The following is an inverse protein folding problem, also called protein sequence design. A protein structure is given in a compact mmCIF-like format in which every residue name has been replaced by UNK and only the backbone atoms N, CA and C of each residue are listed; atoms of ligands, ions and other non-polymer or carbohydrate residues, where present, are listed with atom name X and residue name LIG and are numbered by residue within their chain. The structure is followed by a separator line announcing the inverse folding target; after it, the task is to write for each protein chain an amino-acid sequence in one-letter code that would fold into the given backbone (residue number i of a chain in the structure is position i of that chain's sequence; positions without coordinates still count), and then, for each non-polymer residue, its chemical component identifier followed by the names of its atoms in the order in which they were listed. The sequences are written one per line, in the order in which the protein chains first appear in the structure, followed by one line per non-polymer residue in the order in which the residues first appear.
data_IF_976942691779
#
_entry.id   IF_976942691779
#
_cell.length_a   1.000
_cell.length_b   1.000
_cell.length_c   1.000
_cell.angle_alpha   90.00
_cell.angle_beta   90.00
_cell.angle_gamma   90.00
#
_symmetry.space_group_name_H-M   'P 1'
#
loop_
_entity.id
_entity.type
_entity.pdbx_description
1 polymer ?
#
# COMPACT_ATOMS: atom_id res chain seq x y z
N UNK A 1 -21.13 17.31 -4.09
CA UNK A 1 -21.11 15.95 -3.92
C UNK A 1 -21.80 15.33 -5.19
N UNK A 2 -20.57 14.50 -5.96
CA UNK A 2 -20.59 13.59 -6.89
C UNK A 2 -20.10 12.55 -6.83
N UNK A 3 -20.74 11.88 -5.89
CA UNK A 3 -19.93 10.39 -5.85
C UNK A 3 -20.29 9.67 -6.74
N UNK A 4 -19.14 8.87 -7.34
CA UNK A 4 -18.97 8.44 -8.65
C UNK A 4 -19.68 6.82 -8.32
N UNK A 5 -20.47 6.87 -9.26
CA UNK A 5 -21.24 5.33 -9.07
C UNK A 5 -19.77 4.21 -8.73
N UNK A 6 -19.76 3.37 -8.22
CA UNK A 6 -19.51 1.82 -7.52
C UNK A 6 -18.43 1.36 -8.13
N UNK A 7 -17.43 2.03 -8.21
CA UNK A 7 -15.93 1.64 -8.91
C UNK A 7 -15.27 1.73 -7.17
N UNK A 8 -15.20 0.49 -6.64
CA UNK A 8 -14.10 0.62 -5.53
C UNK A 8 -12.81 -0.11 -6.19
N UNK A 9 -11.58 0.48 -5.58
CA UNK A 9 -10.36 0.32 -5.91
C UNK A 9 -10.02 -1.31 -5.02
N UNK A 10 -9.11 -2.05 -6.04
CA UNK A 10 -8.59 -3.08 -4.64
C UNK A 10 -7.30 -2.51 -4.65
N UNK A 11 -6.98 -2.79 -3.49
CA UNK A 11 -5.62 -2.22 -2.78
C UNK A 11 -4.64 -3.00 -2.00
N UNK A 12 -4.77 -4.25 -2.73
CA UNK A 12 -3.85 -5.58 -2.76
C UNK A 12 -3.97 -5.93 -0.81
N UNK A 13 -3.77 -7.40 -0.62
CA UNK A 13 -3.47 -8.05 0.77
C UNK A 13 -2.47 -8.57 0.17
N UNK A 14 -1.70 -9.29 1.41
CA UNK A 14 -0.48 -10.20 1.77
C UNK A 14 -0.44 -10.66 3.23
N UNK A 15 -0.08 -11.85 3.32
CA UNK A 15 -0.16 -12.35 4.91
C UNK A 15 1.38 -12.96 5.28
N UNK A 16 1.55 -12.91 5.91
CA UNK A 16 3.09 -13.54 6.64
C UNK A 16 3.01 -13.92 7.82
N UNK A 17 3.43 -14.86 8.60
CA UNK A 17 3.48 -15.41 9.73
C UNK A 17 2.55 -14.62 10.91
N UNK A 18 1.66 -14.10 10.62
CA UNK A 18 -0.02 -13.53 11.41
C UNK A 18 0.25 -12.15 10.92
N UNK A 19 1.27 -11.57 10.32
CA UNK A 19 1.19 -10.30 9.70
C UNK A 19 0.53 -10.23 8.71
N UNK A 20 -0.24 -9.03 8.39
CA UNK A 20 -1.11 -8.67 7.40
C UNK A 20 -1.19 -7.41 6.74
N UNK A 21 -0.54 -7.56 5.37
CA UNK A 21 -0.37 -5.69 4.94
C UNK A 21 -1.71 -5.11 3.34
N UNK A 22 -1.81 -4.49 3.61
CA UNK A 22 -2.85 -3.75 2.55
C UNK A 22 -2.42 -2.66 1.95
N UNK A 23 -2.37 -2.39 0.97
CA UNK A 23 -2.40 -0.57 0.60
C UNK A 23 -3.60 0.04 0.70
N UNK A 24 -3.54 0.95 0.19
CA UNK A 24 -4.80 2.28 0.60
C UNK A 24 -4.76 3.54 -0.96
N UNK A 25 -5.97 3.35 -0.77
CA UNK A 25 -6.63 5.07 -1.53
C UNK A 25 -5.87 5.84 -1.04
N UNK A 26 -5.58 6.38 -0.03
CA UNK A 26 -4.46 7.07 0.31
C UNK A 26 -3.19 7.37 0.28
N UNK A 27 -2.66 6.10 -0.91
CA UNK A 27 -1.27 5.71 -1.27
C UNK A 27 -0.25 5.65 -0.09
N UNK A 28 -0.88 4.92 0.91
CA UNK A 28 -0.02 3.79 2.04
C UNK A 28 0.06 2.65 1.95
N UNK A 29 0.85 2.21 2.17
CA UNK A 29 0.55 0.72 2.99
C UNK A 29 0.40 1.03 4.65
N UNK A 30 0.23 -0.35 4.82
CA UNK A 30 -0.75 -0.68 6.35
C UNK A 30 0.13 -1.74 6.29
N UNK A 31 0.69 -1.86 7.71
CA UNK A 31 0.42 -3.37 8.26
C UNK A 31 -0.11 -3.35 9.55
N UNK A 32 -0.95 -4.97 9.99
CA UNK A 32 -1.18 -5.24 10.93
C UNK A 32 -0.60 -6.26 11.21
N UNK A 33 -0.46 -6.93 12.94
CA UNK A 33 -0.11 -8.03 13.27
C UNK A 33 -1.59 -8.61 13.95
N UNK A 34 -1.96 -9.93 13.68
CA UNK A 34 -2.74 -9.88 14.28
C UNK A 34 -3.69 -10.02 15.60
N UNK A 35 -2.45 -10.10 16.27
CA UNK A 35 -2.97 -9.70 17.76
C UNK A 35 -3.28 -8.24 17.91
N UNK A 36 -3.33 -7.03 17.56
CA UNK A 36 -3.15 -5.42 17.70
C UNK A 36 -5.06 -5.61 16.26
N UNK A 37 -5.76 -4.52 17.12
CA UNK A 37 -7.15 -4.02 16.58
C UNK A 37 -6.11 -3.03 15.14
N UNK A 38 -5.16 -2.49 15.59
CA UNK A 38 -4.45 -1.39 15.13
C UNK A 38 -3.17 -1.46 14.02
N UNK A 39 -2.71 -0.91 13.48
CA UNK A 39 -1.93 -1.40 12.44
C UNK A 39 -0.49 -1.01 13.70
N UNK A 40 0.44 -1.59 13.06
CA UNK A 40 2.18 -2.00 13.69
C UNK A 40 2.32 -0.82 13.01
N UNK A 41 2.50 -0.23 11.66
CA UNK A 41 3.22 0.26 11.12
C UNK A 41 2.43 0.83 10.06
N UNK A 42 2.71 1.99 8.95
CA UNK A 42 2.10 2.64 7.87
C UNK A 42 2.99 3.08 6.81
N UNK A 43 3.44 3.15 5.47
CA UNK A 43 4.32 3.73 4.69
C UNK A 43 3.54 4.46 3.71
N UNK A 44 4.27 5.77 3.51
CA UNK A 44 3.63 6.46 1.97
C UNK A 44 4.39 6.06 0.98
N UNK A 45 3.70 5.59 0.32
CA UNK A 45 4.29 5.04 -0.94
C UNK A 45 4.69 6.02 -1.98
N UNK A 46 5.69 6.19 -2.24
CA UNK A 46 6.53 7.15 -3.51
C UNK A 46 6.54 8.74 -2.58
N UNK A 47 7.56 8.26 -2.02
CA UNK A 47 7.78 9.69 -0.38
C UNK A 47 9.03 9.56 -0.88
N UNK A 48 9.54 9.31 -2.37
CA UNK A 48 10.65 10.23 -2.87
C UNK A 48 11.29 11.37 -3.78
N UNK A 49 11.09 12.73 -2.45
CA UNK A 49 11.18 13.86 -3.28
C UNK A 49 10.96 14.36 -5.34
N UNK A 50 10.49 13.71 -5.90
CA UNK A 50 9.54 13.61 -7.00
C UNK A 50 8.65 14.95 -7.01
N UNK A 51 9.01 16.03 -7.29
CA UNK A 51 7.53 16.59 -7.33
C UNK A 51 7.17 16.47 -8.44
N UNK A 52 6.62 15.17 -9.06
CA UNK A 52 5.91 15.19 -10.44
C UNK A 52 4.36 15.43 -10.31
N UNK A 53 4.40 16.67 -10.21
CA UNK A 53 2.78 17.04 -10.48
C UNK A 53 2.19 16.10 -11.31
N UNK A 54 1.60 15.35 -10.20
CA UNK A 54 0.17 14.48 -11.07
C UNK A 54 -1.05 15.16 -10.92
N UNK A 55 -1.83 16.16 -11.57
CA UNK A 55 -2.91 15.97 -13.02
C UNK A 55 -3.68 14.86 -11.64
N UNK A 56 -4.72 15.51 -11.65
CA UNK A 56 -6.08 14.50 -11.17
C UNK A 56 -6.34 13.33 -11.05
N UNK A 57 -5.20 12.57 -10.70
CA UNK A 57 -5.56 11.56 -10.79
C UNK A 57 -5.03 10.68 -9.48
N UNK A 58 -6.26 10.29 -8.98
CA UNK A 58 -5.74 9.64 -7.19
C UNK A 58 -4.84 8.35 -7.05
N UNK A 59 -4.05 8.60 -6.65
CA UNK A 59 -2.55 7.31 -6.90
C UNK A 59 -3.36 6.73 -5.55
N UNK A 60 -3.14 5.48 -5.68
CA UNK A 60 -3.48 4.32 -4.88
C UNK A 60 -2.61 3.07 -4.82
N UNK A 61 -1.90 2.52 -3.84
CA UNK A 61 -1.84 1.04 -3.82
C UNK A 61 -1.87 -0.04 -3.99
N UNK A 62 -2.34 -0.48 -5.07
CA UNK A 62 -3.07 -1.70 -5.62
C UNK A 62 -2.61 -3.16 -5.60
N UNK A 63 -1.36 -3.69 -5.13
CA UNK A 63 -0.34 -4.77 -5.12
C UNK A 63 0.49 -4.31 -4.02
N UNK A 64 0.35 -5.63 -2.87
CA UNK A 64 1.40 -5.85 -2.00
C UNK A 64 1.64 -7.04 -1.98
N UNK A 65 2.65 -7.49 -1.84
CA UNK A 65 3.76 -8.79 -1.62
C UNK A 65 4.57 -9.05 -0.68
N UNK A 66 4.56 -10.13 0.25
CA UNK A 66 5.37 -10.13 1.28
C UNK A 66 6.47 -11.04 0.63
N UNK A 67 7.71 -11.12 0.67
CA UNK A 67 8.85 -11.69 0.93
C UNK A 67 8.67 -13.11 1.80
N UNK A 68 8.35 -14.26 1.68
CA UNK A 68 8.15 -15.47 2.91
C UNK A 68 9.50 -15.48 4.15
N UNK A 69 10.71 -15.11 3.22
CA UNK A 69 12.09 -15.57 4.02
C UNK A 69 12.64 -14.58 4.19
N UNK A 70 11.83 -12.95 4.29
CA UNK A 70 12.89 -11.66 4.86
C UNK A 70 11.28 -10.80 5.73
N UNK A 71 11.65 -9.56 6.19
CA UNK A 71 11.23 -8.16 7.35
C UNK A 71 10.82 -7.66 5.53
N UNK A 72 10.88 -8.24 4.11
CA UNK A 72 10.55 -7.51 2.66
C UNK A 72 9.20 -7.28 2.13
N UNK A 73 8.70 -6.21 1.99
CA UNK A 73 7.26 -6.23 0.86
C UNK A 73 7.30 -5.42 -0.03
N UNK A 74 6.95 -5.86 -1.38
CA UNK A 74 6.91 -5.25 -2.69
C UNK A 74 5.57 -4.62 -2.35
N UNK A 75 5.23 -3.33 -2.82
CA UNK A 75 4.50 -2.56 -3.27
C UNK A 75 4.29 -2.22 -4.53
N UNK A 76 3.05 -2.09 -5.23
CA UNK A 76 2.76 -0.88 -6.24
C UNK A 76 1.65 -0.51 -6.42
N UNK A 77 1.27 0.76 -7.49
CA UNK A 77 0.28 1.13 -7.79
C UNK A 77 0.02 0.85 -9.92
N UNK A 78 -0.88 1.02 -10.37
CA UNK A 78 -1.26 0.72 -11.50
C UNK A 78 -0.38 1.53 -12.36
N UNK A 79 -0.22 2.46 -12.02
CA UNK A 79 1.08 4.12 -12.94
C UNK A 79 2.44 3.36 -13.07
N UNK A 80 2.60 2.23 -12.15
CA UNK A 80 3.96 2.16 -13.46
C UNK A 80 4.83 1.70 -12.04
N UNK A 81 4.73 2.66 -10.71
CA UNK A 81 6.04 2.58 -9.65
C UNK A 81 6.06 1.50 -8.49
N UNK A 82 6.71 1.03 -8.31
CA UNK A 82 6.84 -0.32 -7.80
C UNK A 82 8.39 0.06 -6.50
N UNK A 83 8.15 -0.17 -5.32
CA UNK A 83 8.99 -0.09 -4.57
C UNK A 83 8.84 -1.10 -3.59
N UNK A 84 10.07 -1.30 -3.11
CA UNK A 84 10.78 -2.16 -1.66
C UNK A 84 10.54 -1.90 -0.22
N UNK A 85 9.98 -2.25 0.55
CA UNK A 85 9.53 -1.87 1.53
C UNK A 85 10.25 -2.86 2.82
N UNK A 86 11.07 -2.27 3.19
CA UNK A 86 11.58 -3.03 5.05
C UNK A 86 11.00 -2.57 5.95
N UNK A 87 10.08 -3.64 6.32
CA UNK A 87 9.32 -3.86 7.56
C UNK A 87 10.61 -3.99 8.98
N UNK A 88 10.72 -2.65 9.92
CA UNK A 88 11.40 -2.78 11.08
C UNK A 88 11.00 -3.40 12.06
#
# INVERSE_FOLDING_TARGET
MSENPGWKNFVGLSVLEGHIACGSESNEVYAYHKSFPMPITSCKFGSTDSDETHDGNTQFVSIVCWREKSNMLVAAYFGGSIDVLQML
#
